data_IF_195531309450
#
_entry.id   IF_195531309450
#
_cell.length_a   1.000
_cell.length_b   1.000
_cell.length_c   1.000
_cell.angle_alpha   90.00
_cell.angle_beta   90.00
_cell.angle_gamma   90.00
#
_symmetry.space_group_name_H-M   'P 1'
#
loop_
_entity.id
_entity.type
_entity.pdbx_description
1 polymer ?
#
# COMPACT_ATOMS: atom_id res chain seq x y z
N UNK A 1 47.27 38.26 -34.29
CA UNK A 1 46.79 39.62 -33.68
C UNK A 1 45.55 39.52 -34.71
N UNK A 2 44.62 39.71 -33.93
CA UNK A 2 43.34 40.54 -34.34
C UNK A 2 42.30 39.07 -34.09
N UNK A 3 41.30 39.53 -33.11
CA UNK A 3 40.19 38.67 -32.50
C UNK A 3 38.97 39.55 -33.68
N UNK A 4 37.73 38.98 -33.91
CA UNK A 4 36.31 39.62 -33.69
C UNK A 4 35.39 38.53 -33.25
N UNK A 5 34.67 38.94 -32.21
CA UNK A 5 33.84 38.23 -31.26
C UNK A 5 32.37 38.86 -32.12
N UNK A 6 31.13 37.67 -31.77
CA UNK A 6 29.98 38.18 -32.12
C UNK A 6 28.66 37.05 -32.06
N UNK A 7 28.58 36.76 -31.49
CA UNK A 7 26.79 37.02 -30.36
C UNK A 7 26.00 36.67 -31.53
N UNK A 8 25.21 35.72 -30.50
CA UNK A 8 24.05 35.27 -30.08
C UNK A 8 22.78 36.27 -30.70
N UNK A 9 21.48 35.48 -31.64
CA UNK A 9 20.19 36.16 -31.57
C UNK A 9 19.74 35.78 -32.79
N UNK A 10 18.54 34.97 -33.40
CA UNK A 10 17.24 34.66 -32.30
C UNK A 10 16.16 33.62 -32.86
N UNK A 11 15.56 33.21 -31.89
CA UNK A 11 14.76 32.37 -31.82
C UNK A 11 13.39 32.77 -32.84
N UNK A 12 12.76 32.57 -33.85
CA UNK A 12 11.72 32.34 -34.45
C UNK A 12 10.55 31.45 -33.70
N UNK A 13 9.58 31.76 -33.02
CA UNK A 13 8.63 31.42 -32.74
C UNK A 13 7.47 31.48 -34.13
N UNK A 14 7.16 30.33 -34.36
CA UNK A 14 6.11 30.32 -35.31
C UNK A 14 4.94 29.66 -34.67
N UNK A 15 3.67 30.29 -34.53
CA UNK A 15 2.78 29.85 -33.72
C UNK A 15 1.28 30.49 -34.77
N UNK A 16 0.66 29.35 -34.92
CA UNK A 16 -0.99 29.65 -35.35
C UNK A 16 -1.73 29.17 -36.66
N UNK A 17 -1.78 28.17 -37.10
CA UNK A 17 -3.50 28.41 -37.88
C UNK A 17 -3.92 27.27 -37.09
N UNK A 18 -5.73 27.57 -36.76
CA UNK A 18 -6.53 26.52 -36.16
C UNK A 18 -7.44 26.70 -36.85
N UNK A 19 -8.04 25.63 -37.88
CA UNK A 19 -9.32 25.32 -38.48
C UNK A 19 -10.25 23.58 -37.86
N UNK A 20 -11.16 24.34 -37.59
CA UNK A 20 -12.12 23.29 -37.32
C UNK A 20 -12.35 22.37 -38.44
N UNK A 21 -12.81 20.77 -37.94
CA UNK A 21 -13.85 20.30 -39.21
C UNK A 21 -14.59 19.95 -38.17
N UNK A 22 -15.84 19.75 -37.66
CA UNK A 22 -16.86 19.49 -37.75
C UNK A 22 -17.55 18.55 -38.30
N UNK A 23 -17.77 17.45 -38.16
CA UNK A 23 -18.57 15.94 -39.20
C UNK A 23 -19.33 14.94 -38.45
N UNK A 24 -20.21 14.63 -38.35
CA UNK A 24 -20.76 13.13 -38.04
C UNK A 24 -21.01 12.52 -36.78
N UNK A 25 -22.36 12.58 -36.11
CA UNK A 25 -22.71 11.92 -35.68
C UNK A 25 -23.72 11.04 -36.13
N UNK A 26 -23.47 9.75 -35.56
CA UNK A 26 -24.79 8.65 -35.81
C UNK A 26 -23.92 7.17 -35.42
N UNK A 27 -24.65 7.25 -33.89
CA UNK A 27 -24.89 5.86 -33.52
C UNK A 27 -24.30 4.45 -33.48
N UNK A 28 -23.63 4.28 -32.50
CA UNK A 28 -24.03 2.33 -31.55
C UNK A 28 -24.11 1.31 -33.04
N UNK A 29 -23.13 0.19 -32.33
CA UNK A 29 -23.61 -0.87 -31.83
C UNK A 29 -21.99 -1.80 -31.27
N UNK A 30 -22.11 -2.56 -29.85
CA UNK A 30 -21.53 -3.76 -29.56
C UNK A 30 -20.21 -4.02 -29.48
N UNK A 31 -19.63 -4.09 -28.67
CA UNK A 31 -18.96 -4.80 -27.71
C UNK A 31 -17.89 -5.90 -28.73
N UNK A 32 -16.34 -5.10 -28.40
CA UNK A 32 -15.48 -6.29 -27.57
C UNK A 32 -15.32 -5.44 -26.15
N UNK A 33 -15.90 -5.84 -25.08
CA UNK A 33 -15.01 -5.82 -23.67
C UNK A 33 -13.67 -6.56 -24.06
N UNK A 34 -12.36 -5.85 -24.25
CA UNK A 34 -11.37 -7.07 -23.93
C UNK A 34 -11.87 -7.07 -22.40
N UNK A 35 -11.83 -8.33 -21.87
CA UNK A 35 -12.09 -8.36 -20.41
C UNK A 35 -10.73 -7.97 -20.00
N UNK A 36 -10.73 -6.82 -19.44
CA UNK A 36 -9.60 -6.00 -18.22
C UNK A 36 -10.05 -7.39 -17.26
N UNK A 37 -9.63 -8.13 -17.02
CA UNK A 37 -8.90 -8.97 -15.40
C UNK A 37 -9.21 -7.68 -14.83
N UNK A 38 -9.96 -7.52 -14.25
CA UNK A 38 -10.67 -6.67 -13.33
C UNK A 38 -9.95 -7.60 -12.19
N UNK A 39 -8.61 -7.30 -11.42
CA UNK A 39 -7.88 -7.78 -10.42
C UNK A 39 -9.05 -7.06 -9.62
N UNK A 40 -10.16 -7.27 -8.88
CA UNK A 40 -10.83 -7.35 -7.63
C UNK A 40 -9.48 -6.57 -6.84
N UNK A 41 -10.49 -5.50 -6.33
CA UNK A 41 -9.83 -4.06 -5.13
C UNK A 41 -9.88 -5.46 -4.15
N UNK A 42 -8.69 -6.09 -3.76
CA UNK A 42 -8.63 -7.22 -2.32
C UNK A 42 -8.80 -6.84 -1.37
N UNK A 43 -10.28 -6.68 -0.97
CA UNK A 43 -10.85 -6.80 0.53
C UNK A 43 -10.28 -7.88 1.72
N UNK A 44 -9.28 -7.72 1.90
CA UNK A 44 -9.41 -8.22 3.76
C UNK A 44 -10.31 -7.79 3.94
N UNK A 45 -11.71 -7.78 4.59
CA UNK A 45 -12.52 -7.10 5.14
C UNK A 45 -12.48 -6.59 6.53
N UNK A 46 -11.44 -6.53 7.11
CA UNK A 46 -10.77 -5.52 8.15
C UNK A 46 -11.88 -4.57 8.16
N UNK A 47 -12.76 -4.64 9.79
CA UNK A 47 -13.12 -3.78 10.20
C UNK A 47 -12.42 -2.14 10.92
N UNK A 48 -12.56 -0.92 10.22
CA UNK A 48 -12.01 -0.04 10.40
C UNK A 48 -10.72 0.40 9.67
N UNK A 49 -10.72 0.92 8.22
CA UNK A 49 -8.75 0.81 8.23
C UNK A 49 -8.97 2.55 7.73
N UNK A 50 -9.76 3.17 8.83
CA UNK A 50 -9.08 4.42 9.03
C UNK A 50 -7.57 4.77 9.51
N UNK A 51 -6.53 5.43 8.82
CA UNK A 51 -5.33 5.87 9.17
C UNK A 51 -5.06 7.20 9.35
N UNK A 52 -4.14 7.70 10.62
CA UNK A 52 -3.70 8.91 10.68
C UNK A 52 -3.18 9.11 9.76
N UNK A 53 -3.46 10.72 8.73
CA UNK A 53 -2.16 10.58 7.32
C UNK A 53 -0.86 10.76 7.38
N UNK A 54 -0.34 10.71 8.53
CA UNK A 54 1.03 11.00 9.18
C UNK A 54 1.47 9.34 9.22
N UNK A 55 0.21 8.61 9.62
CA UNK A 55 1.00 7.25 9.66
C UNK A 55 0.73 6.48 8.08
N UNK A 56 -0.10 6.69 7.49
CA UNK A 56 -0.13 6.20 6.13
C UNK A 56 0.84 7.07 5.43
N UNK A 57 1.46 8.40 5.42
CA UNK A 57 2.58 8.97 4.33
C UNK A 57 3.81 8.22 5.12
N UNK A 58 3.94 8.22 6.14
CA UNK A 58 5.08 7.19 6.60
C UNK A 58 5.45 5.96 5.94
N UNK A 59 4.22 5.09 6.01
CA UNK A 59 4.03 4.16 5.20
C UNK A 59 4.51 3.77 3.80
N UNK A 60 3.66 5.04 2.82
CA UNK A 60 4.13 5.01 1.61
C UNK A 60 5.46 5.67 1.02
N UNK A 61 5.94 6.34 1.94
CA UNK A 61 7.41 6.96 1.92
C UNK A 61 8.94 5.94 2.18
N UNK A 62 8.62 5.05 2.77
CA UNK A 62 9.10 4.39 3.48
C UNK A 62 9.27 2.55 2.95
N UNK A 63 8.10 2.40 2.45
CA UNK A 63 7.71 0.66 2.47
C UNK A 63 8.59 -0.02 1.10
N UNK A 64 8.90 0.79 0.30
CA UNK A 64 9.86 0.50 -0.97
C UNK A 64 11.46 0.33 -0.43
N UNK A 65 11.95 0.93 0.46
CA UNK A 65 13.00 0.82 0.75
C UNK A 65 13.59 -0.22 1.76
N UNK A 66 12.75 -0.29 2.81
CA UNK A 66 12.61 -0.92 3.80
C UNK A 66 12.34 -2.63 3.15
N UNK A 67 11.69 -2.57 1.96
CA UNK A 67 11.26 -4.11 1.50
C UNK A 67 12.31 -4.84 0.30
N UNK A 68 13.19 -3.59 -0.19
CA UNK A 68 14.67 -3.93 -0.48
C UNK A 68 15.73 -4.11 0.61
N UNK A 69 15.68 -3.82 1.23
CA UNK A 69 16.51 -4.15 2.21
C UNK A 69 16.06 -5.17 2.99
N UNK A 70 14.84 -5.62 3.45
CA UNK A 70 14.92 -7.26 3.95
C UNK A 70 14.96 -8.21 2.88
N UNK A 71 14.78 -7.90 1.41
CA UNK A 71 14.81 -8.65 0.61
C UNK A 71 16.14 -9.19 0.57
N UNK A 72 17.43 -8.60 0.48
CA UNK A 72 18.55 -8.49 0.80
C UNK A 72 19.03 -9.48 1.69
N UNK A 73 18.64 -9.56 2.88
CA UNK A 73 18.50 -10.47 3.51
C UNK A 73 17.87 -12.07 4.07
N UNK A 74 16.86 -11.51 3.74
CA UNK A 74 16.42 -13.17 3.26
C UNK A 74 16.15 -13.24 1.96
N UNK A 75 16.98 -13.07 1.34
CA UNK A 75 17.55 -14.09 0.30
C UNK A 75 16.43 -14.30 -0.87
N UNK A 76 15.32 -13.80 -1.09
CA UNK A 76 13.96 -13.69 -1.59
C UNK A 76 14.12 -13.52 -3.03
N UNK A 77 15.36 -12.88 -3.71
CA UNK A 77 15.76 -11.90 -4.50
C UNK A 77 14.47 -11.22 -5.10
N UNK A 78 14.83 -9.88 -5.94
CA UNK A 78 14.43 -9.18 -6.26
C UNK A 78 13.65 -9.61 -7.76
N UNK A 79 12.18 -10.13 -7.43
CA UNK A 79 11.41 -10.68 -8.99
C UNK A 79 10.15 -8.93 -8.28
N UNK A 80 10.31 -8.46 -9.30
CA UNK A 80 9.72 -7.74 -9.65
C UNK A 80 9.54 -5.93 -8.21
N UNK A 81 8.65 -5.52 -8.76
CA UNK A 81 8.52 -4.33 -8.16
C UNK A 81 7.24 -4.26 -6.48
N UNK A 82 7.65 -3.79 -5.19
CA UNK A 82 7.12 -3.75 -4.12
C UNK A 82 5.46 -2.93 -4.19
N UNK A 83 4.50 -3.01 -3.71
CA UNK A 83 3.48 -2.72 -4.00
C UNK A 83 2.61 -2.47 -2.56
N UNK A 84 2.62 -1.30 -2.21
CA UNK A 84 2.06 -1.42 -0.63
C UNK A 84 0.27 -1.57 -0.89
N UNK A 85 -0.43 -2.47 0.00
CA UNK A 85 -1.43 -2.92 0.07
C UNK A 85 -2.30 -2.13 1.18
N UNK A 86 -3.91 -2.10 1.50
CA UNK A 86 -4.12 -1.29 2.06
C UNK A 86 -4.37 -1.70 3.94
N UNK A 87 -4.27 -0.51 4.15
CA UNK A 87 -3.56 -0.76 5.58
C UNK A 87 -5.03 -1.59 6.15
N UNK A 88 -4.36 -1.95 7.51
CA UNK A 88 -5.38 -3.05 8.45
C UNK A 88 -4.93 -2.58 9.78
N UNK A 89 -6.27 -3.13 10.96
CA UNK A 89 -5.87 -3.24 12.24
C UNK A 89 -6.35 -4.26 12.92
N UNK A 90 -5.30 -4.15 13.72
CA UNK A 90 -5.54 -5.69 14.58
C UNK A 90 -6.16 -4.60 16.67
N UNK A 91 -7.32 -6.29 16.78
CA UNK A 91 -7.45 -6.10 17.88
C UNK A 91 -7.53 -6.76 19.25
N UNK A 92 -7.74 -6.71 20.45
CA UNK A 92 -7.31 -7.51 21.54
C UNK A 92 -9.21 -7.95 21.75
N UNK A 93 -9.25 -9.10 21.98
CA UNK A 93 -10.51 -9.60 22.21
C UNK A 93 -11.97 -8.87 23.05
N UNK A 94 -11.36 -8.37 23.83
CA UNK A 94 -12.14 -6.61 24.11
C UNK A 94 -12.60 -5.72 23.64
N UNK A 95 -12.18 -5.98 22.33
CA UNK A 95 -12.68 -4.85 20.87
C UNK A 95 -11.59 -3.63 21.20
N UNK A 96 -10.86 -3.48 21.81
CA UNK A 96 -9.67 -2.44 21.76
C UNK A 96 -8.68 -2.57 20.65
N UNK A 97 -8.11 -1.45 19.78
CA UNK A 97 -7.23 -1.66 19.19
C UNK A 97 -5.76 -1.49 19.40
N UNK A 98 -5.18 -2.13 19.18
CA UNK A 98 -3.63 -2.59 19.65
C UNK A 98 -2.96 -1.36 19.47
N UNK A 99 -3.29 -0.23 18.66
CA UNK A 99 -2.44 0.99 18.64
C UNK A 99 -1.54 1.48 17.50
N UNK A 100 -1.64 -0.15 16.70
CA UNK A 100 -0.67 0.24 15.70
C UNK A 100 -1.20 -0.13 14.29
N UNK A 101 -0.70 0.46 12.90
CA UNK A 101 -1.32 0.47 11.44
C UNK A 101 -0.77 -0.44 11.15
N UNK A 102 -0.88 -1.56 10.03
CA UNK A 102 -0.60 -2.49 9.27
C UNK A 102 -0.37 -2.37 7.52
N UNK A 103 0.69 -2.51 7.10
CA UNK A 103 0.44 -2.56 5.75
C UNK A 103 1.03 -3.80 5.12
N UNK A 104 0.04 -4.46 4.26
CA UNK A 104 0.70 -5.43 3.37
C UNK A 104 1.83 -5.16 2.39
N UNK A 105 2.83 -5.26 2.46
CA UNK A 105 3.81 -5.07 0.86
C UNK A 105 3.53 -6.48 0.53
N UNK A 106 3.16 -6.16 -0.81
CA UNK A 106 3.21 -7.28 -2.38
C UNK A 106 4.05 -6.62 -3.07
N UNK A 107 5.16 -8.14 -3.63
CA UNK A 107 5.79 -8.26 -4.38
C UNK A 107 4.80 -9.37 -5.91
N UNK A 108 4.26 -8.56 -6.80
CA UNK A 108 3.08 -9.55 -7.77
C UNK A 108 2.20 -9.75 -7.08
N UNK A 109 1.46 -10.94 -7.16
CA UNK A 109 0.43 -11.58 -6.44
C UNK A 109 0.65 -12.06 -5.11
N UNK A 110 1.69 -12.20 -4.29
CA UNK A 110 2.24 -12.48 -3.16
C UNK A 110 2.16 -11.20 -1.80
N UNK A 111 1.70 -11.52 -0.47
CA UNK A 111 2.37 -10.73 0.06
C UNK A 111 3.17 -11.59 0.65
N UNK A 112 4.62 -10.50 0.98
CA UNK A 112 6.39 -11.06 1.10
C UNK A 112 6.13 -10.37 2.57
N UNK A 113 6.24 -9.35 3.13
CA UNK A 113 5.79 -8.49 5.00
C UNK A 113 4.56 -7.85 4.72
N UNK A 114 4.56 -7.31 6.22
CA UNK A 114 4.09 -6.40 7.00
C UNK A 114 4.52 -5.62 7.20
N UNK A 115 4.57 -4.41 6.81
CA UNK A 115 5.34 -3.21 7.10
C UNK A 115 4.08 -2.83 8.91
N UNK A 116 4.28 -2.41 9.52
CA UNK A 116 3.99 -1.71 10.52
C UNK A 116 4.06 -0.40 10.94
N UNK A 117 3.23 0.26 11.39
CA UNK A 117 3.24 1.63 11.64
C UNK A 117 2.83 1.78 13.43
N UNK A 118 3.96 2.63 14.31
CA UNK A 118 3.39 1.97 15.73
C UNK A 118 3.68 3.72 16.36
N UNK A 119 2.96 4.04 17.04
CA UNK A 119 3.43 5.42 17.73
C UNK A 119 4.95 5.40 18.29
N UNK A 120 5.59 6.41 18.46
CA UNK A 120 7.24 6.41 18.17
C UNK A 120 7.42 6.30 19.59
N UNK A 121 6.78 6.86 20.48
CA UNK A 121 7.47 6.69 22.07
C UNK A 121 5.75 6.99 22.80
N UNK A 122 6.09 6.72 24.25
CA UNK A 122 4.77 6.89 24.93
C UNK A 122 3.74 7.80 25.05
N UNK A 123 5.00 9.02 24.87
CA UNK A 123 3.71 10.29 24.65
C UNK A 123 2.82 10.39 23.33
N UNK A 124 3.21 9.75 22.01
CA UNK A 124 2.76 9.52 21.16
C UNK A 124 1.48 8.62 20.98
N UNK A 125 1.43 7.74 22.13
CA UNK A 125 1.12 6.58 22.09
C UNK A 125 -0.56 7.21 22.63
N UNK A 126 -0.25 8.24 23.68
CA UNK A 126 -1.62 8.94 24.51
C UNK A 126 -2.33 10.15 23.93
N UNK A 127 -1.20 10.79 22.63
CA UNK A 127 -1.18 11.79 21.76
C UNK A 127 -2.77 11.77 21.20
N UNK A 128 -3.17 12.34 20.62
CA UNK A 128 -4.49 12.55 19.35
C UNK A 128 -3.40 11.46 18.19
N UNK A 129 -4.63 10.89 17.70
CA UNK A 129 -3.45 9.89 16.40
C UNK A 129 -3.21 10.97 15.17
N UNK A 130 -3.83 12.15 15.09
CA UNK A 130 -3.65 12.97 13.80
C UNK A 130 -2.05 13.89 13.84
N UNK A 131 -1.61 13.83 15.63
CA UNK A 131 -0.95 14.77 16.05
C UNK A 131 0.71 13.90 16.13
N UNK A 132 -0.01 12.82 16.37
CA UNK A 132 1.50 11.67 16.59
C UNK A 132 2.69 11.84 15.80
N UNK A 133 3.48 10.85 16.74
CA UNK A 133 4.76 10.37 15.71
C UNK A 133 5.02 9.00 15.49
N UNK A 134 5.28 8.73 14.09
CA UNK A 134 5.03 7.13 13.89
C UNK A 134 6.35 7.06 13.48
N UNK A 135 6.73 5.79 13.90
CA UNK A 135 7.79 5.01 13.39
C UNK A 135 7.60 3.52 12.72
N UNK A 136 8.22 3.34 11.66
CA UNK A 136 8.34 2.13 10.85
C UNK A 136 8.93 1.13 10.75
N UNK A 137 8.41 -0.18 10.82
CA UNK A 137 8.92 -1.62 11.16
C UNK A 137 8.46 -2.65 9.74
N UNK A 138 9.55 -3.18 9.18
CA UNK A 138 9.15 -4.36 8.14
C UNK A 138 9.42 -5.73 8.58
N UNK A 139 8.36 -6.78 8.33
CA UNK A 139 9.00 -8.03 8.62
C UNK A 139 8.02 -8.96 8.14
N UNK A 140 8.16 -10.56 8.28
CA UNK A 140 7.43 -11.53 7.81
C UNK A 140 6.51 -11.65 8.72
N UNK A 141 5.80 -10.61 9.60
CA UNK A 141 4.91 -10.69 10.25
C UNK A 141 3.55 -10.98 10.04
N UNK A 142 3.04 -12.53 9.95
CA UNK A 142 1.89 -13.03 9.43
C UNK A 142 1.14 -12.65 8.13
N UNK A 143 2.98 -12.72 7.30
CA UNK A 143 2.38 -12.46 5.55
C UNK A 143 1.65 -13.95 5.01
N UNK A 144 2.50 -14.71 5.41
CA UNK A 144 2.19 -16.36 5.17
C UNK A 144 0.97 -16.48 5.45
N UNK A 145 0.25 -16.24 7.06
CA UNK A 145 -1.13 -16.57 6.67
C UNK A 145 -2.74 -15.75 6.04
N UNK A 146 -1.84 -14.40 5.88
CA UNK A 146 -2.88 -13.46 5.14
C UNK A 146 -2.58 -13.54 3.81
N UNK A 147 -1.79 -14.74 2.45
CA UNK A 147 -1.68 -14.92 1.82
C UNK A 147 -2.91 -16.42 1.90
N UNK A 148 -2.75 -16.99 2.69
CA UNK A 148 -4.12 -18.10 2.92
C UNK A 148 -4.99 -17.47 2.78
N UNK A 149 -5.68 -16.98 3.55
CA UNK A 149 -7.18 -16.18 3.42
C UNK A 149 -7.53 -15.27 2.40
N UNK A 150 -6.29 -15.05 1.72
CA UNK A 150 -6.27 -13.48 0.56
C UNK A 150 -6.74 -14.91 -0.56
N UNK A 151 -5.74 -16.45 -0.83
CA UNK A 151 -6.21 -17.07 -1.83
C UNK A 151 -7.86 -17.88 -1.49
N UNK A 152 -8.07 -17.72 -0.62
CA UNK A 152 -9.40 -18.23 -0.21
C UNK A 152 -10.47 -17.57 -0.45
N UNK A 153 -10.36 -16.12 -0.53
CA UNK A 153 -10.91 -14.51 -0.78
C UNK A 153 -11.95 -14.59 0.69
N UNK A 154 -11.18 -14.86 1.34
CA UNK A 154 -12.39 -15.34 3.09
C UNK A 154 -11.90 -13.90 4.16
N UNK A 155 -12.54 -13.04 4.29
CA UNK A 155 -12.34 -12.02 5.12
C UNK A 155 -12.25 -12.68 6.51
N UNK A 156 -11.74 -11.46 6.98
CA UNK A 156 -10.81 -11.45 8.73
C UNK A 156 -10.75 -10.93 9.09
N UNK A 157 -11.08 -10.93 10.69
CA UNK A 157 -10.77 -9.82 11.81
C UNK A 157 -9.58 -10.38 12.40
N UNK A 158 -8.38 -9.46 12.95
CA UNK A 158 -7.36 -10.08 13.45
C UNK A 158 -7.36 -9.33 14.92
N UNK A 159 -7.21 -10.69 15.77
CA UNK A 159 -7.21 -10.05 17.30
C UNK A 159 -6.07 -10.91 17.43
N UNK A 160 -5.00 -9.94 18.86
CA UNK A 160 -4.17 -10.41 19.27
C UNK A 160 -4.15 -10.32 21.13
N UNK A 161 -3.75 -11.32 21.76
CA UNK A 161 -3.56 -11.33 23.52
C UNK A 161 -2.21 -11.98 23.54
N UNK A 162 -2.15 -11.88 25.03
CA UNK A 162 -0.62 -12.41 25.60
C UNK A 162 -0.07 -13.69 24.79
N UNK A 163 -1.02 -14.55 24.39
CA UNK A 163 -0.07 -15.68 23.52
C UNK A 163 -0.03 -15.47 22.61
N UNK A 164 -0.54 -14.78 21.61
CA UNK A 164 -0.28 -14.49 20.99
C UNK A 164 -1.37 -13.66 19.44
N UNK A 165 -1.26 -14.24 18.14
CA UNK A 165 -2.16 -13.35 17.28
C UNK A 165 -3.23 -14.16 16.83
N UNK A 166 -4.45 -13.90 16.02
CA UNK A 166 -5.49 -14.35 15.81
C UNK A 166 -6.21 -14.33 14.78
N UNK A 167 -7.33 -15.42 13.84
CA UNK A 167 -7.64 -14.95 12.85
C UNK A 167 -8.89 -15.41 12.81
N UNK A 168 -10.06 -14.47 12.95
CA UNK A 168 -11.54 -14.56 12.84
C UNK A 168 -12.02 -14.71 11.71
N UNK A 169 -12.61 -16.12 11.02
CA UNK A 169 -13.55 -16.50 10.10
C UNK A 169 -14.52 -16.95 10.14
N UNK A 170 -15.80 -16.83 9.70
CA UNK A 170 -17.11 -17.58 9.44
C UNK A 170 -16.97 -18.06 11.41
N UNK A 171 -17.07 -17.38 11.99
CA UNK A 171 -17.13 -17.42 13.42
C UNK A 171 -16.27 -18.61 14.09
N UNK A 172 -14.78 -18.81 13.42
CA UNK A 172 -13.97 -19.54 14.05
C UNK A 172 -12.83 -18.49 14.50
N UNK A 173 -11.99 -19.17 15.36
CA UNK A 173 -11.11 -18.05 15.74
C UNK A 173 -9.47 -19.19 15.77
N UNK A 174 -8.56 -18.81 15.13
CA UNK A 174 -7.51 -19.84 14.90
C UNK A 174 -6.37 -18.74 14.86
N UNK A 175 -5.40 -19.62 15.72
CA UNK A 175 -3.76 -18.60 15.98
C UNK A 175 -3.24 -18.59 14.68
N UNK A 176 -3.00 -17.51 14.42
CA UNK A 176 -1.59 -17.41 13.14
C UNK A 176 -0.41 -17.10 13.39
N UNK A 177 0.13 -16.67 14.63
CA UNK A 177 1.42 -16.32 15.01
C UNK A 177 1.14 -16.82 16.68
N UNK A 178 1.97 -17.35 17.04
CA UNK A 178 2.40 -17.76 18.53
C UNK A 178 3.39 -16.40 18.76
N UNK A 179 3.33 -15.90 20.59
CA UNK A 179 4.09 -14.38 20.47
C UNK A 179 5.46 -15.16 20.77
#
# INVERSE_FOLDING_TARGET
MNNTKSLLKSFTIILFSLIMALSGLLSFSTSSQAQAVHKAPLKVKVSNTEVPAKAEQQAETQFSSYAQALSQIDKSGTNGEYQLGKPFKIYKFNGQEDGNYYFPVLQGEHIKYVLTVTPKNENDVNANKNSANYSVRISKFIADSLNQYRQANTPITIYTNKDGYFAEHNHKIEMIKQN
#
